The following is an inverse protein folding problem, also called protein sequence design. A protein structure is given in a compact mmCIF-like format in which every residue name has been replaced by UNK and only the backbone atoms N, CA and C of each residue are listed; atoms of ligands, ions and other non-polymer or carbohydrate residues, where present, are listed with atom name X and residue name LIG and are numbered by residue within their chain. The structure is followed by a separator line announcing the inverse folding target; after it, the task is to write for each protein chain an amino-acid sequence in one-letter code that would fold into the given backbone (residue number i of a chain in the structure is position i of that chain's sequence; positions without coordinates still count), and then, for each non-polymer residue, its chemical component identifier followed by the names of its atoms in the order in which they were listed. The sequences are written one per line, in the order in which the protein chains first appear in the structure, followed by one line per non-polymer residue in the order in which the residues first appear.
data_IF_931107976414
#
_entry.id   IF_931107976414
#
_cell.length_a   1.000
_cell.length_b   1.000
_cell.length_c   1.000
_cell.angle_alpha   90.00
_cell.angle_beta   90.00
_cell.angle_gamma   90.00
#
_symmetry.space_group_name_H-M   'P 1'
#
loop_
_entity.id
_entity.type
_entity.pdbx_description
1 polymer ?
#
# COMPACT_ATOMS: atom_id res chain seq x y z
N UNK A 1 15.68 33.42 18.23
CA UNK A 1 16.41 33.28 17.40
C UNK A 1 16.04 34.20 16.84
N UNK A 2 16.11 34.99 15.50
CA UNK A 2 16.23 35.61 14.26
C UNK A 2 16.13 34.51 13.10
N UNK A 3 14.59 35.09 12.33
CA UNK A 3 13.97 33.77 11.27
C UNK A 3 14.92 33.87 10.37
N UNK A 4 16.32 33.06 10.31
CA UNK A 4 16.75 32.88 9.19
C UNK A 4 15.78 33.02 8.07
N UNK A 5 15.73 33.84 6.97
CA UNK A 5 14.77 34.09 6.27
C UNK A 5 15.65 33.15 4.62
N UNK A 6 15.83 32.04 4.65
CA UNK A 6 16.50 31.57 3.10
C UNK A 6 14.91 30.89 2.59
N UNK A 7 14.78 31.15 1.56
CA UNK A 7 14.09 31.15 0.54
C UNK A 7 14.89 29.66 -0.31
N UNK A 8 13.99 28.74 0.78
CA UNK A 8 14.91 27.14 0.20
C UNK A 8 13.90 26.65 -0.99
N UNK A 9 14.72 25.96 -1.93
CA UNK A 9 13.66 25.02 -2.97
C UNK A 9 13.08 24.05 -2.33
N UNK A 10 12.33 23.25 -2.89
CA UNK A 10 12.09 21.97 -2.46
C UNK A 10 13.51 21.02 -2.98
N UNK A 11 13.70 20.13 -2.06
CA UNK A 11 14.69 19.29 -2.51
C UNK A 11 13.42 18.19 -2.84
N UNK A 12 15.06 17.06 -4.12
CA UNK A 12 14.25 15.86 -4.34
C UNK A 12 13.25 15.14 -3.65
N UNK A 13 13.48 14.63 -2.12
CA UNK A 13 12.71 14.31 -1.40
C UNK A 13 11.36 14.52 -0.80
N UNK A 14 11.08 15.91 -0.77
CA UNK A 14 9.82 16.87 -0.65
C UNK A 14 9.14 16.68 -1.85
N UNK A 15 9.68 16.83 -2.82
CA UNK A 15 9.28 16.97 -4.01
C UNK A 15 8.82 15.18 -4.44
N UNK A 16 9.34 14.56 -4.36
CA UNK A 16 8.93 13.11 -4.65
C UNK A 16 7.66 12.74 -3.16
N UNK A 17 7.68 13.01 -2.41
CA UNK A 17 6.91 13.22 -1.27
C UNK A 17 5.44 13.56 -1.54
N UNK A 18 5.65 14.63 -1.87
CA UNK A 18 4.44 15.62 -2.88
C UNK A 18 3.55 14.97 -4.21
N UNK A 19 4.76 14.75 -5.35
CA UNK A 19 3.80 14.07 -6.50
C UNK A 19 3.43 12.49 -5.75
N UNK A 20 4.11 12.16 -5.09
CA UNK A 20 3.53 10.58 -4.67
C UNK A 20 2.15 10.46 -3.93
N UNK A 21 2.02 11.61 -2.63
CA UNK A 21 0.87 11.73 -2.25
C UNK A 21 -0.08 12.38 -2.86
N UNK A 22 -0.15 13.05 -3.82
CA UNK A 22 -1.06 13.83 -4.97
C UNK A 22 -1.65 12.39 -5.72
N UNK A 23 -0.47 11.98 -6.26
CA UNK A 23 -1.14 10.73 -7.49
C UNK A 23 -2.13 9.53 -6.64
N UNK A 24 -1.48 9.75 -5.50
CA UNK A 24 -2.34 8.25 -4.12
C UNK A 24 -3.56 8.58 -3.46
N UNK A 25 -3.58 10.26 -3.46
CA UNK A 25 -4.82 11.03 -2.64
C UNK A 25 -6.11 11.18 -3.56
N UNK A 26 -5.54 11.34 -5.06
CA UNK A 26 -6.32 11.77 -6.27
C UNK A 26 -7.15 10.57 -6.65
N UNK A 27 -6.42 9.81 -6.58
CA UNK A 27 -7.23 7.76 -7.17
C UNK A 27 -8.12 7.73 -5.56
N UNK A 28 -7.69 7.81 -4.28
CA UNK A 28 -7.91 7.61 -3.21
C UNK A 28 -9.88 8.34 -3.00
N UNK A 29 -9.89 9.67 -3.51
CA UNK A 29 -10.78 10.47 -3.66
C UNK A 29 -11.53 9.28 -4.74
N UNK A 30 -11.22 8.99 -5.91
CA UNK A 30 -12.14 8.26 -7.10
C UNK A 30 -12.69 7.12 -5.95
N UNK A 31 -11.88 6.12 -5.53
CA UNK A 31 -12.57 5.33 -4.80
C UNK A 31 -13.01 4.84 -3.67
N UNK A 32 -13.13 6.67 -2.89
CA UNK A 32 -14.01 6.83 -2.04
C UNK A 32 -15.06 7.27 -2.13
N UNK A 33 -15.56 7.91 -3.32
CA UNK A 33 -16.39 8.60 -3.88
C UNK A 33 -17.42 7.53 -4.59
N UNK A 34 -16.96 6.51 -4.88
CA UNK A 34 -17.67 5.22 -5.43
C UNK A 34 -18.59 4.63 -4.40
N UNK A 35 -17.61 4.72 -3.64
CA UNK A 35 -17.64 3.44 -2.18
C UNK A 35 -18.59 3.73 -1.13
N UNK A 36 -18.26 4.96 -1.10
CA UNK A 36 -19.90 6.28 -0.06
C UNK A 36 -20.97 5.97 -0.81
N UNK A 37 -20.71 6.59 -2.30
CA UNK A 37 -22.49 6.40 -2.72
C UNK A 37 -23.01 4.63 -3.42
N UNK A 38 -22.64 3.82 -2.57
CA UNK A 38 -22.40 2.39 -2.88
C UNK A 38 -22.99 1.89 -1.60
N UNK A 39 -21.78 2.03 -0.33
CA UNK A 39 -21.83 1.69 0.97
C UNK A 39 -23.29 1.78 1.76
N UNK A 40 -23.74 0.70 2.22
CA UNK A 40 -24.74 0.21 3.07
C UNK A 40 -25.27 0.41 4.68
N UNK A 41 -23.64 0.00 4.97
CA UNK A 41 -23.02 0.14 6.51
C UNK A 41 -22.66 1.21 6.80
N UNK A 42 -24.02 2.21 7.62
CA UNK A 42 -23.30 3.43 8.18
C UNK A 42 -22.32 3.92 9.11
N UNK A 43 -21.91 2.57 9.92
CA UNK A 43 -20.32 3.04 10.56
C UNK A 43 -19.67 2.87 9.32
N UNK A 44 -19.39 2.49 8.45
CA UNK A 44 -18.51 2.04 7.53
C UNK A 44 -18.53 3.33 6.44
N UNK A 45 -19.49 3.65 6.17
CA UNK A 45 -19.96 5.08 5.30
C UNK A 45 -19.56 5.99 6.38
N UNK A 46 -19.37 6.35 7.52
CA UNK A 46 -18.71 7.16 8.22
C UNK A 46 -17.13 7.11 8.11
N UNK A 47 -16.36 5.92 8.36
CA UNK A 47 -15.25 5.49 8.20
C UNK A 47 -14.80 6.68 6.53
N UNK A 48 -15.37 5.99 5.46
CA UNK A 48 -15.06 6.30 4.11
C UNK A 48 -14.83 7.56 4.47
N UNK A 49 -15.90 8.20 4.52
CA UNK A 49 -16.40 10.40 4.48
C UNK A 49 -15.76 10.67 5.51
N UNK A 50 -14.99 10.17 6.41
CA UNK A 50 -13.78 10.73 6.95
C UNK A 50 -12.42 10.79 6.44
N UNK A 51 -12.25 9.43 5.40
CA UNK A 51 -10.76 9.74 5.09
C UNK A 51 -11.07 10.23 3.33
N UNK A 52 -12.02 10.99 2.87
CA UNK A 52 -12.34 11.75 1.78
C UNK A 52 -12.10 12.95 2.86
N UNK A 53 -12.61 13.57 3.90
CA UNK A 53 -12.59 14.46 4.37
C UNK A 53 -10.95 15.03 4.53
N UNK A 54 -10.11 14.06 4.81
CA UNK A 54 -8.59 14.12 4.81
C UNK A 54 -7.83 14.21 3.54
N UNK A 55 -8.23 13.49 2.54
CA UNK A 55 -7.76 13.83 1.28
C UNK A 55 -8.17 14.86 0.47
N UNK A 56 -9.43 14.82 0.15
CA UNK A 56 -9.58 16.71 -0.35
C UNK A 56 -8.49 17.71 0.06
N UNK A 57 -8.35 17.72 0.86
CA UNK A 57 -7.43 18.69 1.88
C UNK A 57 -6.08 18.96 1.47
N UNK A 58 -5.78 17.79 1.46
CA UNK A 58 -4.33 16.99 0.92
C UNK A 58 -4.16 17.48 -0.35
N UNK A 59 -5.03 17.91 -1.46
CA UNK A 59 -4.55 18.01 -2.90
C UNK A 59 -5.00 19.57 -2.58
N UNK A 60 -5.62 19.94 -2.14
CA UNK A 60 -5.40 21.44 -2.77
C UNK A 60 -4.25 21.94 -1.96
N UNK A 61 -3.49 21.26 -0.76
CA UNK A 61 -2.08 21.56 -0.07
C UNK A 61 -1.23 21.56 -1.03
N UNK A 62 -0.80 20.66 -1.50
CA UNK A 62 0.12 20.03 -2.27
C UNK A 62 -0.05 20.93 -3.41
N UNK A 63 -0.73 21.50 -3.95
CA UNK A 63 -1.13 22.53 -5.61
C UNK A 63 -0.61 23.55 -4.81
N UNK A 64 -0.42 24.29 -3.82
CA UNK A 64 -0.08 25.29 -3.44
C UNK A 64 1.80 25.14 -3.35
N UNK A 65 1.75 24.11 -2.41
CA UNK A 65 3.63 23.39 -2.56
C UNK A 65 3.99 23.53 -3.75
N UNK A 66 3.95 22.53 -4.65
CA UNK A 66 4.08 22.60 -6.38
C UNK A 66 4.02 24.13 -6.47
N UNK A 67 2.92 24.49 -7.05
CA UNK A 67 2.75 25.77 -7.63
C UNK A 67 3.62 27.19 -7.06
N UNK A 68 3.79 27.26 -5.61
CA UNK A 68 4.56 28.23 -5.06
C UNK A 68 6.41 28.19 -5.60
N UNK A 69 6.86 26.85 -5.56
CA UNK A 69 7.85 26.45 -6.48
C UNK A 69 7.79 26.20 -7.73
N UNK A 70 7.28 26.60 -8.36
CA UNK A 70 6.81 26.65 -9.78
C UNK A 70 7.04 25.21 -10.62
N UNK A 71 6.66 24.42 -9.84
CA UNK A 71 6.76 23.35 -10.16
C UNK A 71 4.92 22.94 -11.07
N UNK A 72 4.96 21.95 -11.59
CA UNK A 72 3.49 21.23 -12.44
C UNK A 72 2.80 20.92 -11.65
N UNK A 73 1.58 20.98 -11.47
CA UNK A 73 0.65 20.12 -10.51
C UNK A 73 0.68 18.36 -11.20
N UNK A 74 0.82 17.69 -11.11
CA UNK A 74 0.19 16.17 -11.42
C UNK A 74 -1.30 16.26 -12.26
N UNK A 75 -1.56 15.86 -13.28
CA UNK A 75 -2.99 15.04 -13.59
C UNK A 75 -3.92 14.66 -12.68
N UNK A 76 -3.48 13.42 -12.22
CA UNK A 76 -3.69 12.49 -11.41
C UNK A 76 -4.84 11.72 -11.97
N UNK A 77 -6.04 11.57 -11.17
CA UNK A 77 -6.92 11.43 -11.38
C UNK A 77 -8.40 12.01 -11.43
N UNK A 78 -9.70 11.66 -11.87
CA UNK A 78 -10.55 12.76 -11.59
C UNK A 78 -12.03 11.87 -11.65
N UNK A 79 -13.02 12.19 -11.31
CA UNK A 79 -13.84 12.13 -10.82
C UNK A 79 -15.02 11.77 -11.89
N UNK A 80 -14.82 12.58 -13.28
CA UNK A 80 -14.97 12.83 -14.19
C UNK A 80 -14.61 11.45 -15.68
N UNK A 81 -13.51 11.13 -15.11
CA UNK A 81 -12.56 10.73 -15.96
C UNK A 81 -12.28 9.06 -15.79
N UNK A 82 -12.26 9.37 -14.34
CA UNK A 82 -11.78 7.73 -13.81
C UNK A 82 -12.97 6.44 -12.92
N UNK A 83 -14.14 7.02 -12.72
CA UNK A 83 -14.99 6.75 -11.81
C UNK A 83 -16.44 6.96 -12.79
N UNK A 84 -17.40 5.59 -12.62
CA UNK A 84 -18.41 5.79 -13.29
C UNK A 84 -19.31 4.88 -11.65
N UNK A 85 -19.81 6.47 -11.34
CA UNK A 85 -20.24 6.30 -9.87
C UNK A 85 -21.69 5.34 -10.17
N UNK A 86 -22.23 5.31 -11.16
CA UNK A 86 -23.48 4.52 -11.36
C UNK A 86 -23.56 2.84 -11.18
N UNK A 87 -21.99 2.03 -11.56
CA UNK A 87 -21.62 1.18 -11.69
C UNK A 87 -22.08 0.39 -10.61
N UNK A 88 -22.78 -0.76 -10.02
CA UNK A 88 -22.83 -1.77 -8.55
C UNK A 88 -21.40 -1.76 -8.40
N UNK A 89 -21.55 -1.82 -6.80
CA UNK A 89 -20.48 -2.29 -5.88
C UNK A 89 -19.57 -3.03 -6.63
N UNK A 90 -18.46 -3.24 -6.77
CA UNK A 90 -17.45 -3.90 -7.25
C UNK A 90 -17.21 -4.98 -6.12
N UNK A 91 -17.06 -4.32 -4.70
CA UNK A 91 -16.55 -4.74 -3.41
C UNK A 91 -17.23 -4.63 -2.69
N UNK A 92 -17.85 -5.83 -1.16
CA UNK A 92 -18.82 -5.47 -0.14
C UNK A 92 -18.49 -4.62 0.62
N UNK A 93 -19.34 -3.84 1.47
CA UNK A 93 -18.64 -2.83 2.59
C UNK A 93 -18.23 -3.54 3.39
N UNK A 94 -17.93 -4.56 3.88
CA UNK A 94 -16.76 -5.23 4.65
C UNK A 94 -15.56 -5.41 4.37
N UNK A 95 -15.33 -5.79 2.81
CA UNK A 95 -14.21 -5.57 2.12
C UNK A 95 -13.84 -3.88 2.15
N UNK A 96 -14.60 -2.94 1.85
CA UNK A 96 -14.52 -1.76 1.71
C UNK A 96 -13.57 -1.14 3.05
N UNK A 97 -14.24 -2.09 4.69
CA UNK A 97 -13.38 -1.90 5.52
C UNK A 97 -12.16 -1.99 5.65
N UNK A 98 -12.16 -3.15 5.41
CA UNK A 98 -10.52 -4.12 5.08
C UNK A 98 -9.68 -3.58 4.46
N UNK A 99 -9.98 -2.75 2.87
CA UNK A 99 -9.13 -2.18 2.24
C UNK A 99 -8.69 -0.95 3.01
N UNK A 100 -9.98 -0.04 3.54
CA UNK A 100 -9.13 1.25 3.97
C UNK A 100 -8.29 0.90 5.72
N UNK A 101 -8.38 -0.02 6.36
CA UNK A 101 -6.99 -0.91 7.22
C UNK A 101 -6.06 -0.82 6.93
N UNK A 102 -5.90 -1.38 5.58
CA UNK A 102 -4.46 -1.61 4.66
C UNK A 102 -3.95 -0.62 4.15
N UNK A 103 -4.97 0.62 3.45
CA UNK A 103 -4.54 1.91 3.07
C UNK A 103 -4.33 2.54 3.60
N UNK A 104 -4.59 2.10 4.85
CA UNK A 104 -4.08 4.19 6.46
C UNK A 104 -2.81 3.03 6.66
N UNK A 105 -2.41 2.00 6.82
CA UNK A 105 -1.17 1.40 6.88
C UNK A 105 0.09 2.03 6.07
N UNK A 106 -0.34 1.62 4.56
CA UNK A 106 0.40 2.54 3.89
C UNK A 106 0.74 3.86 3.55
N UNK A 107 -0.43 4.89 4.40
CA UNK A 107 -0.42 5.98 4.58
C UNK A 107 0.58 6.49 5.84
N UNK A 108 0.47 5.52 6.85
CA UNK A 108 1.23 6.29 8.41
C UNK A 108 2.61 5.86 7.83
N UNK A 109 2.93 4.37 6.87
CA UNK A 109 4.47 4.30 6.47
C UNK A 109 5.03 5.32 5.94
N UNK A 110 4.00 5.72 4.79
CA UNK A 110 4.58 6.96 3.66
C UNK A 110 5.03 7.91 4.31
N UNK A 111 3.82 8.68 4.95
CA UNK A 111 4.24 9.69 5.85
C UNK A 111 4.90 10.18 6.77
N UNK A 112 5.26 8.65 7.66
CA UNK A 112 6.42 8.66 8.44
C UNK A 112 7.71 8.62 7.56
N UNK A 113 7.69 8.11 6.37
CA UNK A 113 9.02 8.48 5.76
C UNK A 113 9.03 9.89 5.50
N UNK A 114 7.95 10.27 4.41
CA UNK A 114 8.19 11.84 4.17
C UNK A 114 8.85 12.97 5.43
N UNK A 115 8.28 12.37 6.69
CA UNK A 115 8.59 13.39 7.73
C UNK A 115 10.35 12.92 7.81
N UNK A 116 10.61 12.07 7.76
CA UNK A 116 11.75 11.61 8.26
C UNK A 116 13.00 11.83 6.84
N UNK A 117 12.51 12.27 5.98
CA UNK A 117 13.25 13.37 4.68
C UNK A 117 12.72 14.45 4.04
N UNK A 118 12.37 14.75 5.20
CA UNK A 118 11.86 16.43 5.11
C UNK A 118 12.61 17.25 5.49
N UNK A 119 13.08 18.77 4.71
CA UNK A 119 14.21 19.27 5.65
C UNK A 119 13.36 20.88 6.07
N UNK A 120 12.16 21.28 5.00
CA UNK A 120 11.51 22.80 5.16
C UNK A 120 10.72 22.63 6.25
N UNK A 121 10.50 23.87 7.03
CA UNK A 121 9.73 23.62 8.19
C UNK A 121 8.00 23.13 8.06
N UNK A 122 8.14 24.17 6.92
CA UNK A 122 6.99 23.59 6.28
C UNK A 122 6.28 22.35 6.44
N UNK A 123 7.05 21.47 5.45
CA UNK A 123 6.89 20.20 4.83
C UNK A 123 7.02 19.44 5.65
N UNK A 124 8.10 19.53 7.00
CA UNK A 124 8.00 18.77 7.98
C UNK A 124 6.71 18.99 8.93
N UNK A 125 5.69 20.45 8.76
CA UNK A 125 4.62 20.37 9.64
C UNK A 125 3.78 19.61 9.06
N UNK A 126 3.85 19.82 7.81
CA UNK A 126 2.81 19.21 6.77
C UNK A 126 2.57 17.66 6.75
N UNK A 127 4.00 17.22 7.18
CA UNK A 127 3.48 15.49 6.63
C UNK A 127 3.43 14.93 8.44
N UNK A 128 3.75 16.00 8.99
CA UNK A 128 3.12 14.91 10.40
C UNK A 128 2.09 15.32 10.70
N UNK A 129 1.40 16.21 10.00
CA UNK A 129 0.06 16.46 10.23
C UNK A 129 -0.78 15.42 9.48
N UNK A 130 -0.48 15.26 8.24
CA UNK A 130 -1.12 14.25 7.89
C UNK A 130 -0.51 12.75 8.34
N UNK A 131 0.35 12.57 9.02
CA UNK A 131 0.70 11.08 9.62
C UNK A 131 -0.28 11.08 10.88
N UNK A 132 -0.51 11.82 12.04
CA UNK A 132 -1.43 12.35 12.79
C UNK A 132 -2.83 11.87 12.52
N UNK A 133 -2.84 12.43 11.22
CA UNK A 133 -4.91 12.22 10.27
C UNK A 133 -4.90 10.86 10.15
N UNK A 134 -3.52 10.14 9.40
CA UNK A 134 -3.60 8.15 9.32
C UNK A 134 -4.09 7.83 10.85
N UNK A 135 -3.24 8.36 11.98
CA UNK A 135 -2.83 7.45 12.88
C UNK A 135 -4.70 7.72 13.31
N UNK A 136 -5.42 8.69 13.61
CA UNK A 136 -6.62 8.46 14.05
C UNK A 136 -7.41 7.64 13.00
N UNK A 137 -7.10 7.72 11.63
CA UNK A 137 -8.01 7.17 10.68
C UNK A 137 -7.56 5.54 10.89
N UNK A 138 -6.57 5.17 11.57
CA UNK A 138 -6.41 3.99 11.48
C UNK A 138 -6.57 3.36 12.76
N UNK A 139 -6.41 3.68 14.05
CA UNK A 139 -7.76 3.68 15.52
C UNK A 139 -8.98 3.05 15.18
N UNK A 140 -9.59 4.38 14.74
CA UNK A 140 -11.38 4.18 14.09
C UNK A 140 -11.34 2.85 13.41
N UNK A 141 -10.63 2.94 12.32
CA UNK A 141 -10.78 1.96 11.20
C UNK A 141 -10.55 0.28 12.19
N UNK A 142 -9.60 0.15 12.91
CA UNK A 142 -9.15 -0.95 13.74
C UNK A 142 -10.13 -1.31 14.88
N UNK A 143 -10.77 -0.18 15.85
CA UNK A 143 -12.28 -0.16 16.65
C UNK A 143 -13.23 -0.60 15.70
N UNK A 144 -13.79 -0.25 14.53
CA UNK A 144 -14.84 -0.74 13.99
C UNK A 144 -14.69 -2.10 13.50
N UNK A 145 -13.34 -2.55 13.29
CA UNK A 145 -13.39 -3.49 12.75
C UNK A 145 -13.15 -5.04 14.07
N UNK A 146 -12.83 -4.32 15.19
CA UNK A 146 -13.13 -5.12 16.15
C UNK A 146 -14.33 -5.03 16.65
N UNK A 147 -15.48 -4.10 16.41
CA UNK A 147 -16.79 -4.30 17.13
C UNK A 147 -17.63 -5.21 15.89
N UNK A 148 -16.97 -4.93 14.72
CA UNK A 148 -17.85 -5.95 13.67
C UNK A 148 -17.28 -7.56 13.91
N UNK A 149 -16.25 -7.64 14.57
CA UNK A 149 -15.77 -9.35 14.96
C UNK A 149 -15.16 -9.71 13.59
N UNK A 150 -14.33 -8.83 12.77
CA UNK A 150 -13.60 -9.13 11.33
C UNK A 150 -12.05 -8.94 11.35
N UNK A 151 -11.55 -8.06 12.71
CA UNK A 151 -10.29 -7.85 12.78
C UNK A 151 -9.29 -9.12 13.12
N UNK A 152 -8.74 -9.51 11.99
CA UNK A 152 -7.92 -10.50 11.91
C UNK A 152 -6.12 -10.14 12.87
N UNK A 153 -6.60 -10.98 14.30
CA UNK A 153 -5.14 -11.07 15.10
C UNK A 153 -4.14 -11.56 15.10
N UNK A 154 -2.76 -11.02 15.02
CA UNK A 154 -1.79 -11.81 15.00
C UNK A 154 -1.79 -12.61 15.89
N UNK A 155 -1.29 -13.90 15.74
CA UNK A 155 -1.14 -15.31 16.55
C UNK A 155 -0.58 -14.90 18.16
N UNK A 156 -1.12 -15.18 18.90
CA UNK A 156 -0.95 -15.23 20.47
C UNK A 156 0.44 -16.51 20.62
N UNK A 157 1.34 -15.40 21.19
CA UNK A 157 2.68 -17.02 21.92
C UNK A 157 1.86 -16.44 23.54
N UNK A 158 2.64 -17.63 24.33
CA UNK A 158 2.63 -17.97 25.77
C UNK A 158 3.81 -16.58 26.13
N UNK A 159 3.62 -16.08 27.44
CA UNK A 159 5.08 -15.44 28.20
C UNK A 159 5.86 -16.55 28.54
N UNK A 160 7.02 -16.15 27.92
CA UNK A 160 8.02 -17.19 28.43
C UNK A 160 8.30 -16.47 30.32
N UNK A 161 8.61 -17.70 31.05
CA UNK A 161 9.05 -17.53 32.45
C UNK A 161 10.39 -17.06 33.22
N UNK A 162 11.33 -16.82 31.87
CA UNK A 162 12.69 -16.28 31.65
C UNK A 162 13.02 -15.70 30.56
N UNK A 163 14.27 -14.88 30.83
CA UNK A 163 15.20 -14.86 29.66
C UNK A 163 15.75 -15.69 29.63
N UNK A 164 16.10 -16.20 28.04
CA UNK A 164 16.73 -17.27 27.16
C UNK A 164 18.13 -16.42 26.26
N UNK A 165 19.10 -16.97 26.04
CA UNK A 165 20.16 -16.74 25.53
C UNK A 165 20.43 -18.07 24.16
N UNK A 166 20.38 -17.32 22.96
CA UNK A 166 21.07 -18.61 22.28
C UNK A 166 22.28 -19.06 22.02
N UNK A 167 22.50 -20.32 22.72
CA UNK A 167 23.89 -20.71 22.53
C UNK A 167 24.45 -21.31 21.69
N UNK A 168 23.73 -21.31 20.65
CA UNK A 168 24.33 -22.29 19.00
C UNK A 168 23.53 -21.60 17.91
N UNK A 169 24.30 -21.95 16.64
CA UNK A 169 24.58 -21.53 15.53
C UNK A 169 23.04 -21.87 14.63
N UNK A 170 22.78 -23.33 15.21
CA UNK A 170 21.67 -24.01 14.95
C UNK A 170 20.46 -22.86 14.89
N UNK A 171 19.95 -21.59 16.18
CA UNK A 171 19.26 -21.32 16.36
C UNK A 171 18.43 -20.19 14.86
N UNK A 172 19.43 -20.14 14.13
CA UNK A 172 19.45 -19.84 13.10
C UNK A 172 19.39 -20.40 11.67
N UNK A 173 19.49 -21.65 12.00
CA UNK A 173 19.63 -22.62 10.96
C UNK A 173 17.87 -22.81 10.21
N UNK A 174 17.57 -23.10 8.55
CA UNK A 174 16.82 -23.00 8.23
C UNK A 174 16.26 -24.10 7.35
N UNK A 175 17.76 -25.00 7.02
CA UNK A 175 17.89 -25.93 6.10
C UNK A 175 18.83 -27.17 6.93
N UNK A 176 18.18 -28.41 6.51
CA UNK A 176 18.70 -29.52 7.20
C UNK A 176 18.61 -29.26 9.08
N UNK A 177 18.72 -30.38 9.73
CA UNK A 177 18.12 -30.65 10.93
C UNK A 177 16.69 -30.12 11.38
N UNK A 178 17.04 -29.87 12.87
CA UNK A 178 15.68 -29.72 13.60
C UNK A 178 15.58 -28.09 13.40
N UNK A 179 14.08 -27.68 12.99
CA UNK A 179 14.12 -25.91 12.98
C UNK A 179 13.52 -25.90 14.53
N UNK A 180 13.90 -24.26 15.16
CA UNK A 180 13.29 -23.76 16.12
C UNK A 180 11.52 -23.62 15.35
N UNK A 181 10.72 -23.26 16.32
CA UNK A 181 9.56 -22.41 16.23
C UNK A 181 10.07 -20.98 15.50
N UNK A 182 9.27 -20.05 14.93
CA UNK A 182 9.45 -19.07 14.83
C UNK A 182 9.17 -18.37 15.84
N UNK A 183 9.79 -16.64 15.82
CA UNK A 183 9.53 -16.14 17.39
C UNK A 183 8.73 -15.38 16.73
N UNK A 184 8.66 -14.21 18.25
CA UNK A 184 7.53 -13.06 17.73
C UNK A 184 7.57 -12.19 16.51
N UNK A 185 8.93 -11.62 16.07
CA UNK A 185 9.53 -10.58 15.32
C UNK A 185 9.07 -11.70 13.92
N UNK A 186 9.30 -13.03 13.58
CA UNK A 186 9.03 -13.55 12.26
C UNK A 186 7.44 -13.45 12.18
N UNK A 187 6.67 -13.87 13.23
CA UNK A 187 5.14 -14.32 13.24
C UNK A 187 4.55 -12.92 12.88
N UNK A 188 5.54 -11.55 13.41
CA UNK A 188 4.68 -10.23 13.41
C UNK A 188 4.95 -10.09 11.64
N UNK A 189 5.79 -9.98 11.40
CA UNK A 189 6.18 -9.80 9.61
C UNK A 189 5.67 -10.32 8.51
N UNK A 190 5.47 -11.92 8.90
CA UNK A 190 4.32 -12.76 8.03
C UNK A 190 2.58 -12.31 8.22
N UNK A 191 2.78 -11.87 9.65
CA UNK A 191 1.33 -11.63 9.48
C UNK A 191 0.52 -10.34 9.20
N UNK A 192 1.40 -9.59 8.89
CA UNK A 192 1.88 -8.04 8.35
C UNK A 192 1.32 -8.06 7.09
N UNK A 193 2.43 -8.90 6.57
CA UNK A 193 2.42 -9.27 5.28
C UNK A 193 1.10 -9.98 4.73
N UNK A 194 0.92 -11.23 5.26
CA UNK A 194 -0.32 -11.63 4.62
C UNK A 194 -1.26 -11.13 4.65
N UNK A 195 -2.15 -10.24 5.76
CA UNK A 195 -2.66 -9.18 5.74
C UNK A 195 -2.56 -8.34 4.40
N UNK A 196 -1.74 -7.60 4.30
CA UNK A 196 -1.92 -6.50 2.92
C UNK A 196 -1.41 -7.34 1.76
N UNK A 197 -1.77 -8.75 1.22
CA UNK A 197 -1.11 -9.21 0.29
C UNK A 197 -2.82 -10.25 0.00
N UNK A 198 -3.31 -10.52 0.82
CA UNK A 198 -5.00 -10.47 1.28
C UNK A 198 -5.86 -9.28 0.47
N UNK A 199 -5.68 -8.50 1.04
CA UNK A 199 -6.31 -7.26 0.12
C UNK A 199 -5.97 -7.07 -1.55
N UNK A 200 -4.77 -7.40 -1.76
CA UNK A 200 -4.53 -7.47 -3.31
C UNK A 200 -4.74 -8.53 -3.76
N UNK A 201 -4.81 -9.93 -3.27
CA UNK A 201 -5.83 -11.08 -3.93
C UNK A 201 -6.97 -10.42 -4.32
N UNK A 202 -8.28 -9.73 -3.38
CA UNK A 202 -9.12 -9.55 -3.52
C UNK A 202 -9.05 -8.39 -4.40
N UNK A 203 -8.26 -7.07 -4.90
CA UNK A 203 -8.33 -6.30 -5.63
C UNK A 203 -8.28 -6.54 -7.09
N UNK A 204 -7.45 -7.89 -7.27
CA UNK A 204 -6.51 -8.44 -8.77
C UNK A 204 -8.06 -8.97 -9.05
N UNK A 205 -8.69 -9.78 -8.17
CA UNK A 205 -9.85 -10.62 -8.60
C UNK A 205 -10.90 -10.07 -8.97
N UNK A 206 -11.42 -8.50 -8.63
CA UNK A 206 -12.41 -7.96 -8.84
C UNK A 206 -11.99 -6.47 -10.29
N UNK A 207 -10.93 -6.24 -10.13
CA UNK A 207 -10.45 -5.69 -11.41
C UNK A 207 -9.83 -6.23 -12.67
N UNK A 208 -9.22 -7.43 -12.67
CA UNK A 208 -9.29 -8.67 -13.48
C UNK A 208 -10.85 -9.17 -13.88
N UNK A 209 -12.01 -9.19 -13.31
CA UNK A 209 -13.54 -9.03 -13.80
C UNK A 209 -13.95 -7.63 -14.37
N UNK A 210 -13.76 -6.44 -14.16
CA UNK A 210 -14.50 -5.96 -14.41
C UNK A 210 -13.45 -4.83 -15.39
N UNK A 211 -11.81 -4.82 -16.05
CA UNK A 211 -11.33 -4.76 -16.63
C UNK A 211 -11.57 -4.56 -18.18
N UNK A 212 -11.51 -3.64 -18.98
CA UNK A 212 -11.79 -3.55 -20.22
C UNK A 212 -11.16 -4.25 -21.53
N UNK A 213 -9.68 -4.09 -20.88
CA UNK A 213 -9.05 -4.65 -22.05
C UNK A 213 -7.77 -5.95 -21.55
N UNK A 214 -8.44 -6.73 -22.33
CA UNK A 214 -7.94 -8.42 -22.42
C UNK A 214 -6.19 -8.39 -21.92
N UNK A 215 -5.51 -7.11 -22.17
CA UNK A 215 -3.87 -7.24 -21.31
C UNK A 215 -3.97 -7.02 -20.13
N UNK A 216 -4.91 -6.20 -19.29
CA UNK A 216 -5.00 -6.04 -18.05
C UNK A 216 -5.33 -6.91 -17.41
N UNK A 217 -6.67 -7.66 -18.00
CA UNK A 217 -7.08 -8.75 -17.36
C UNK A 217 -5.65 -10.00 -17.35
N UNK A 218 -5.34 -10.14 -18.18
CA UNK A 218 -3.84 -11.32 -18.21
C UNK A 218 -3.05 -10.42 -16.85
N UNK A 219 -3.13 -9.39 -16.99
CA UNK A 219 -1.80 -8.54 -16.14
C UNK A 219 -2.46 -8.92 -14.10
N UNK A 220 -3.73 -8.56 -14.60
CA UNK A 220 -4.52 -8.86 -13.09
C UNK A 220 -4.57 -10.16 -12.59
N UNK A 221 -4.93 -11.11 -13.75
CA UNK A 221 -5.09 -12.42 -13.18
C UNK A 221 -3.30 -13.05 -13.02
N UNK A 222 -2.46 -12.79 -13.95
CA UNK A 222 -1.32 -12.95 -13.08
C UNK A 222 -0.41 -12.56 -11.75
N UNK A 223 -1.24 -11.18 -11.50
CA UNK A 223 -1.41 -10.55 -9.89
C UNK A 223 -1.51 -11.56 -9.09
N UNK A 224 -3.42 -11.94 -9.57
CA UNK A 224 -3.78 -12.89 -8.51
C UNK A 224 -3.29 -14.11 -8.17
N UNK A 225 -2.15 -14.73 -9.07
CA UNK A 225 -1.58 -16.25 -9.03
C UNK A 225 -0.90 -16.07 -8.05
N UNK A 226 0.45 -15.19 -8.57
CA UNK A 226 1.42 -15.03 -7.61
C UNK A 226 0.72 -14.14 -6.31
N UNK A 227 -0.10 -13.42 -5.50
CA UNK A 227 -0.49 -13.24 -4.62
C UNK A 227 -1.26 -14.05 -3.60
N UNK A 228 -2.07 -15.34 -4.14
CA UNK A 228 -2.29 -16.35 -3.94
C UNK A 228 -0.95 -17.36 -3.33
N UNK A 229 -0.09 -17.47 -4.23
CA UNK A 229 1.38 -17.78 -3.85
C UNK A 229 1.70 -17.86 -2.83
N UNK A 230 2.29 -16.11 -2.73
CA UNK A 230 2.84 -15.94 -1.72
C UNK A 230 1.94 -16.10 -0.36
N UNK A 231 0.86 -15.61 -0.47
CA UNK A 231 -0.49 -15.91 0.98
C UNK A 231 0.44 -17.19 1.25
N UNK A 232 -0.20 -18.28 0.66
CA UNK A 232 -0.28 -19.51 0.93
C UNK A 232 1.17 -20.25 1.13
N UNK A 233 2.16 -18.82 0.76
CA UNK A 233 3.86 -19.28 1.24
C UNK A 233 4.16 -19.03 2.84
N UNK A 234 3.15 -17.56 3.29
CA UNK A 234 3.49 -17.23 4.24
C UNK A 234 2.15 -17.60 5.20
N UNK A 235 0.82 -18.81 5.05
CA UNK A 235 0.44 -19.42 5.86
C UNK A 235 0.64 -20.42 6.20
N UNK A 236 1.56 -21.29 4.95
CA UNK A 236 2.53 -22.83 5.46
C UNK A 236 3.76 -22.09 6.49
N UNK A 237 4.12 -21.10 6.78
CA UNK A 237 5.06 -21.22 7.95
C UNK A 237 4.42 -20.91 8.87
N UNK A 238 3.29 -20.26 9.65
CA UNK A 238 2.43 -20.07 10.57
C UNK A 238 1.78 -21.18 10.87
N UNK A 239 1.70 -22.25 10.06
CA UNK A 239 0.74 -23.43 9.99
C UNK A 239 1.62 -24.78 11.06
N UNK A 240 2.72 -24.69 10.19
CA UNK A 240 3.93 -25.69 10.29
C UNK A 240 4.08 -25.78 11.95
N UNK A 241 4.16 -24.09 12.44
CA UNK A 241 4.25 -23.99 14.24
C UNK A 241 2.90 -23.76 15.20
N UNK A 242 1.39 -24.43 14.13
CA UNK A 242 0.63 -24.80 14.92
C UNK A 242 -0.31 -23.26 15.18
N UNK A 243 0.40 -22.18 14.45
CA UNK A 243 -0.74 -20.43 14.55
C UNK A 243 -1.61 -20.44 13.65
N UNK A 244 -2.44 -19.24 14.14
CA UNK A 244 -3.34 -19.13 13.29
C UNK A 244 -3.06 -18.30 11.73
N UNK A 245 -3.51 -18.17 11.29
CA UNK A 245 -3.44 -17.16 9.55
C UNK A 245 -4.64 -16.47 9.64
N UNK A 246 -4.52 -15.34 8.67
CA UNK A 246 -5.36 -14.73 8.73
C UNK A 246 -6.77 -14.95 7.64
N UNK A 247 -7.69 -14.00 7.26
CA UNK A 247 -8.48 -14.62 6.24
C UNK A 247 -8.22 -14.35 4.65
N UNK A 248 -8.85 -14.92 3.92
CA UNK A 248 -8.70 -14.50 2.60
C UNK A 248 -9.99 -14.26 1.79
N UNK A 249 -10.24 -12.95 1.65
CA UNK A 249 -11.30 -12.24 1.62
C UNK A 249 -11.99 -12.11 0.35
N UNK A 250 -11.60 -13.61 -0.07
CA UNK A 250 -12.04 -13.15 -1.53
C UNK A 250 -14.02 -13.43 -2.43
N UNK A 251 -14.41 -14.10 -1.17
CA UNK A 251 -16.12 -13.86 -1.01
C UNK A 251 -17.16 -12.45 -1.07
N UNK A 252 -15.51 -11.25 -1.19
CA UNK A 252 -16.12 -10.17 -0.91
C UNK A 252 -16.44 -9.31 -2.11
N UNK A 253 -16.20 -9.81 -3.27
CA UNK A 253 -16.06 -9.63 -4.45
C UNK A 253 -17.16 -10.21 -4.76
N UNK A 254 -18.13 -8.91 -5.33
CA UNK A 254 -19.42 -9.27 -6.31
C UNK A 254 -19.79 -9.38 -7.59
N UNK A 255 -20.76 -9.89 -8.08
CA UNK A 255 -21.33 -10.52 -9.27
C UNK A 255 -20.81 -9.57 -10.72
N UNK A 256 -20.21 -7.75 -10.01
CA UNK A 256 -20.88 -7.09 -10.68
C UNK A 256 -19.55 -7.05 -12.08
N UNK A 257 -19.93 -6.90 -13.71
CA UNK A 257 -19.06 -6.37 -14.21
C UNK A 257 -19.19 -5.88 -14.70
N UNK A 258 -19.75 -4.37 -14.31
CA UNK A 258 -19.41 -2.82 -15.34
C UNK A 258 -18.75 -2.63 -14.02
N UNK A 259 -17.78 -1.95 -14.87
CA UNK A 259 -16.69 -0.79 -14.22
C UNK A 259 -16.48 0.14 -13.56
N UNK A 260 -16.50 -0.01 -12.20
CA UNK A 260 -16.58 1.20 -11.07
C UNK A 260 -15.32 2.00 -11.47
N UNK A 261 -14.14 1.65 -12.10
CA UNK A 261 -12.99 3.07 -12.21
C UNK A 261 -12.64 2.18 -13.36
N UNK A 262 -11.81 3.05 -13.86
CA UNK A 262 -10.66 3.06 -15.33
C UNK A 262 -10.04 2.30 -15.52
N UNK A 263 -9.54 1.78 -16.13
CA UNK A 263 -8.93 0.69 -16.83
C UNK A 263 -6.98 1.27 -16.11
N UNK A 264 -6.95 2.85 -16.31
CA UNK A 264 -5.84 3.28 -16.01
C UNK A 264 -5.73 3.75 -14.24
N UNK A 265 -6.83 3.74 -13.59
CA UNK A 265 -6.91 4.00 -12.18
C UNK A 265 -6.92 2.41 -11.54
N UNK A 266 -7.35 1.31 -12.08
CA UNK A 266 -6.97 0.28 -11.53
C UNK A 266 -5.44 -0.62 -11.85
N UNK A 267 -5.02 -0.43 -12.96
CA UNK A 267 -3.30 -0.60 -13.54
C UNK A 267 -2.82 0.34 -12.23
N UNK A 268 -2.55 1.21 -12.58
CA UNK A 268 -1.81 2.38 -11.52
C UNK A 268 -1.89 1.83 -10.10
N UNK A 269 -3.36 1.67 -9.53
CA UNK A 269 -3.28 1.26 -8.33
C UNK A 269 -2.94 -0.21 -7.41
N UNK A 270 -2.98 -1.24 -8.53
CA UNK A 270 -1.94 -2.45 -8.39
C UNK A 270 -0.42 -2.38 -8.59
N UNK A 271 0.00 -1.24 -9.03
CA UNK A 271 1.12 -1.34 -9.81
C UNK A 271 2.17 -0.27 -8.75
N UNK A 272 1.28 0.40 -7.89
CA UNK A 272 1.61 1.18 -6.58
C UNK A 272 1.56 0.13 -5.43
N UNK A 273 0.89 -0.38 -5.06
CA UNK A 273 0.97 -1.57 -4.22
C UNK A 273 1.78 -2.85 -3.93
N UNK A 274 2.03 -3.00 -5.72
CA UNK A 274 3.36 -3.95 -5.65
C UNK A 274 4.63 -3.64 -5.22
N UNK A 275 4.81 -2.58 -5.95
CA UNK A 275 6.14 -1.68 -5.29
C UNK A 275 6.39 -0.78 -4.44
N UNK A 276 4.98 -0.84 -3.08
CA UNK A 276 5.21 -0.71 -1.77
C UNK A 276 5.45 -2.08 -1.29
N UNK A 277 4.83 -3.47 -1.73
CA UNK A 277 4.92 -4.17 -1.22
C UNK A 277 6.26 -5.10 -0.89
N UNK A 278 7.40 -4.42 -1.96
CA UNK A 278 9.12 -5.02 -2.31
C UNK A 278 9.47 -4.39 -0.71
N UNK A 279 9.20 -2.61 -0.30
CA UNK A 279 9.87 -2.68 1.14
C UNK A 279 8.98 -3.36 2.05
N UNK A 280 8.03 -3.51 2.15
CA UNK A 280 7.25 -4.57 3.46
C UNK A 280 7.99 -6.00 3.82
N UNK A 281 7.83 -6.18 2.19
CA UNK A 281 8.73 -7.87 2.41
C UNK A 281 10.15 -7.88 2.93
N UNK A 282 10.96 -6.53 2.13
CA UNK A 282 12.23 -6.15 2.92
C UNK A 282 12.35 -6.18 4.09
N UNK A 283 11.31 -5.53 4.71
CA UNK A 283 11.41 -5.27 6.37
C UNK A 283 10.79 -6.80 6.67
N UNK A 284 10.54 -7.27 6.35
CA UNK A 284 9.98 -8.66 7.11
C UNK A 284 11.19 -9.58 7.23
N UNK A 285 12.10 -9.48 5.70
CA UNK A 285 13.58 -10.09 5.27
C UNK A 285 14.51 -9.85 6.48
N UNK A 286 14.29 -8.59 6.37
CA UNK A 286 15.13 -7.36 7.53
C UNK A 286 15.22 -8.35 8.86
N UNK A 287 14.48 -8.60 9.27
CA UNK A 287 13.78 -9.62 11.17
C UNK A 287 13.98 -10.74 11.10
N UNK A 288 13.72 -11.58 9.38
CA UNK A 288 13.92 -12.93 9.67
C UNK A 288 15.57 -13.25 9.87
N UNK A 289 15.08 -14.22 11.33
CA UNK A 289 16.88 -14.74 12.09
C UNK A 289 16.69 -16.29 11.16
N UNK A 290 15.25 -16.79 11.25
CA UNK A 290 15.43 -17.88 10.10
C UNK A 290 15.61 -18.29 9.04
N UNK A 291 17.14 -18.58 8.36
CA UNK A 291 17.62 -18.63 6.79
C UNK A 291 16.79 -18.90 6.33
N UNK A 292 15.95 -19.99 6.17
CA UNK A 292 14.70 -20.46 5.42
C UNK A 292 13.64 -19.60 4.83
N UNK A 293 13.25 -18.65 5.76
CA UNK A 293 12.47 -17.79 5.83
C UNK A 293 13.03 -16.77 5.01
N UNK A 294 14.43 -16.11 5.17
CA UNK A 294 15.19 -15.01 5.11
C UNK A 294 15.01 -15.19 3.01
N UNK A 295 15.52 -16.60 2.69
CA UNK A 295 15.41 -16.77 1.10
C UNK A 295 13.92 -16.78 0.70
N UNK A 296 12.64 -17.16 1.19
CA UNK A 296 11.84 -17.23 1.06
C UNK A 296 11.27 -15.86 0.70
N UNK A 297 11.38 -14.92 1.32
CA UNK A 297 11.43 -13.52 1.39
C UNK A 297 12.12 -13.19 0.35
N UNK A 298 13.14 -13.54 -0.08
CA UNK A 298 14.44 -13.03 -1.08
C UNK A 298 13.70 -13.09 -2.24
N UNK A 299 13.02 -14.73 -2.24
CA UNK A 299 12.67 -15.18 -3.83
C UNK A 299 11.20 -14.35 -4.03
N UNK A 300 10.49 -14.54 -3.41
CA UNK A 300 9.25 -13.58 -3.34
C UNK A 300 9.33 -12.19 -3.73
N UNK A 301 10.32 -11.52 -2.83
CA UNK A 301 10.69 -9.92 -3.53
C UNK A 301 11.27 -9.74 -4.94
N UNK A 302 12.05 -10.56 -5.56
CA UNK A 302 12.28 -10.69 -6.52
C UNK A 302 10.94 -10.99 -7.39
N UNK A 303 10.04 -11.94 -7.36
CA UNK A 303 9.10 -12.18 -7.82
C UNK A 303 8.06 -10.65 -7.96
N UNK A 304 7.53 -10.54 -6.62
CA UNK A 304 7.37 -8.87 -7.51
C UNK A 304 7.49 -8.09 -7.67
N UNK A 305 9.22 -7.83 -7.85
CA UNK A 305 9.55 -6.85 -8.70
C UNK A 305 9.40 -6.93 -9.91
N UNK A 306 9.47 -7.74 -10.40
CA UNK A 306 9.50 -7.91 -12.05
C UNK A 306 7.93 -7.75 -11.97
N UNK A 307 7.03 -8.38 -11.27
CA UNK A 307 5.37 -7.89 -11.57
C UNK A 307 5.69 -6.30 -11.52
N UNK A 308 5.96 -5.58 -10.73
CA UNK A 308 5.76 -4.30 -10.51
C UNK A 308 6.28 -3.65 -12.25
N UNK A 309 7.42 -3.80 -12.43
CA UNK A 309 8.49 -3.72 -13.98
C UNK A 309 7.06 -3.74 -15.05
N UNK A 310 6.84 -5.14 -14.78
CA UNK A 310 5.72 -5.57 -16.54
C UNK A 310 4.45 -4.07 -16.16
N UNK A 311 4.32 -4.04 -14.61
CA UNK A 311 2.73 -3.09 -14.76
C UNK A 311 2.80 -1.72 -15.38
N UNK A 312 4.75 -1.30 -14.84
CA UNK A 312 5.39 0.06 -15.20
C UNK A 312 5.41 0.45 -16.82
N UNK A 313 5.42 -0.92 -17.61
CA UNK A 313 5.80 -0.68 -18.79
C UNK A 313 4.13 -0.68 -19.51
N UNK A 314 3.28 -1.32 -18.76
CA UNK A 314 1.98 -1.27 -19.41
C UNK A 314 1.34 0.48 -18.72
N UNK A 315 1.47 1.11 -17.80
CA UNK A 315 1.38 2.07 -17.89
C UNK A 315 1.99 3.11 -18.82
N UNK A 316 2.97 2.81 -19.39
CA UNK A 316 4.47 3.83 -19.91
C UNK A 316 3.63 3.23 -21.78
N UNK A 317 3.07 2.32 -22.12
CA UNK A 317 2.46 1.78 -23.13
C UNK A 317 1.04 2.10 -23.40
N UNK A 318 0.45 2.53 -22.55
CA UNK A 318 -0.99 3.53 -22.51
C UNK A 318 -0.63 4.61 -22.50
N UNK A 319 0.45 5.13 -22.27
CA UNK A 319 0.36 6.41 -22.21
C UNK A 319 -0.21 7.49 -20.52
N UNK A 320 -0.31 6.33 -19.44
CA UNK A 320 -0.92 6.50 -18.25
C UNK A 320 0.10 6.91 -17.22
N UNK A 321 1.37 6.64 -17.20
CA UNK A 321 2.71 7.37 -16.18
C UNK A 321 2.74 8.22 -16.16
N UNK A 322 2.61 9.39 -15.17
CA UNK A 322 3.40 10.64 -15.82
C UNK A 322 4.38 10.99 -14.93
N UNK A 323 5.22 11.37 -15.53
CA UNK A 323 6.63 11.40 -15.48
C UNK A 323 6.81 12.26 -14.29
N UNK A 324 7.23 11.77 -12.86
CA UNK A 324 7.80 12.83 -12.04
C UNK A 324 8.84 13.68 -12.39
N UNK A 325 9.00 14.59 -11.78
CA UNK A 325 10.19 15.64 -11.88
C UNK A 325 11.32 15.20 -11.72
N UNK A 326 12.17 15.31 -13.13
CA UNK A 326 13.48 14.92 -12.86
C UNK A 326 14.55 15.44 -12.48
N UNK A 327 16.05 15.27 -12.09
CA UNK A 327 17.25 15.76 -12.66
C UNK A 327 17.69 16.25 -14.32
N UNK A 328 17.96 17.37 -14.30
CA UNK A 328 18.94 17.94 -15.59
C UNK A 328 19.06 17.04 -16.04
N UNK A 329 19.47 16.44 -17.47
CA UNK A 329 20.83 15.40 -18.31
C UNK A 329 21.38 16.84 -18.50
N UNK A 330 22.55 16.96 -17.94
CA UNK A 330 23.87 17.59 -18.12
C UNK A 330 24.56 17.46 -19.27
N UNK A 331 24.69 16.30 -19.68
CA UNK A 331 25.47 15.74 -21.27
C UNK A 331 23.74 15.93 -22.10
N UNK A 332 23.31 16.17 -22.44
CA UNK A 332 21.92 16.30 -23.03
C UNK A 332 22.24 17.80 -23.24
N UNK A 333 22.30 18.79 -22.41
CA UNK A 333 21.84 20.16 -22.36
C UNK A 333 23.59 20.86 -22.73
N UNK A 334 24.63 20.14 -22.72
CA UNK A 334 25.93 20.60 -23.21
C UNK A 334 25.88 19.96 -24.99
N UNK A 335 25.31 19.19 -25.03
CA UNK A 335 25.31 18.59 -26.57
C UNK A 335 24.53 19.81 -27.31
N UNK A 336 23.45 20.36 -27.22
CA UNK A 336 22.20 21.05 -27.46
C UNK A 336 22.72 22.54 -27.64
N UNK A 337 23.73 23.01 -27.60
CA UNK A 337 24.89 23.93 -27.91
C UNK A 337 25.24 24.12 -29.62
#
# INVERSE_FOLDING_TARGET
MEDINHNVSLTSGELANLWTQYMNDSLTICVLNHSIKKVQDEDIKEILQFALSLAEPHIVKIKEFLKQENYPVPKGFTIEQDINLNAPPLFSDTFMLVYMHIMTLHGMTGYAGAVGNSVRADQITYFIECNKEAMELYERTVHLMLKKGIYSRTPHINSPEKIDFVDNKSYLSGWFGKKRPLNAMEISGLSFNMQKTAVKVVLEIGFGQTCQSKELQKYFNKGRDICKKHFETFRSFLIKDNLSSPNLWISEVSNSTVPPFSDKLMLFHIVTLVSAAVGFYSAGLSVSQRRDLALEYTGLVTEIGLYAEDGAQLLIKNGWLERPPMADDKDELSNSQ
#
